data_IF_794379695495
#
_entry.id   IF_794379695495
#
_cell.length_a   1.000
_cell.length_b   1.000
_cell.length_c   1.000
_cell.angle_alpha   90.00
_cell.angle_beta   90.00
_cell.angle_gamma   90.00
#
_symmetry.space_group_name_H-M   'P 1'
#
loop_
_entity.id
_entity.type
_entity.pdbx_description
1 polymer ?
#
# COMPACT_ATOMS: atom_id res chain seq x y z
N UNK A 1 15.10 -5.38 -6.47
CA UNK A 1 14.70 -4.06 -5.20
C UNK A 1 14.02 -5.04 -4.32
N UNK A 2 14.79 -5.22 -3.24
CA UNK A 2 13.44 -4.91 -2.03
C UNK A 2 12.06 -4.07 -1.99
N UNK A 3 11.16 -4.80 -2.27
CA UNK A 3 9.89 -3.40 -2.61
C UNK A 3 9.00 -3.41 -1.24
N UNK A 4 8.92 -2.44 -0.63
CA UNK A 4 7.64 -2.30 0.04
C UNK A 4 6.25 -1.96 -0.78
N UNK A 5 5.33 -2.41 -0.31
CA UNK A 5 3.98 -2.54 -0.76
C UNK A 5 3.41 -2.24 0.26
N UNK A 6 2.44 -1.80 -0.48
CA UNK A 6 0.70 -1.39 0.57
C UNK A 6 -0.47 -1.59 -0.43
N UNK A 7 -1.79 -2.26 0.09
CA UNK A 7 -2.70 -2.11 -1.12
C UNK A 7 -2.76 -3.65 -1.98
N UNK A 8 -1.11 -4.65 -1.39
CA UNK A 8 -1.00 -5.87 -2.15
C UNK A 8 -2.05 -6.89 -2.48
N UNK A 9 -2.95 -7.10 -1.53
CA UNK A 9 -4.03 -8.02 -1.76
C UNK A 9 -5.53 -7.18 -2.17
N UNK A 10 -5.17 -5.83 -2.55
CA UNK A 10 -6.11 -5.60 -3.56
C UNK A 10 -6.36 -5.79 -4.71
N UNK A 11 -7.02 -5.67 -5.48
CA UNK A 11 -7.73 -6.09 -7.36
C UNK A 11 -6.15 -5.31 -7.83
N UNK A 12 -5.87 -4.19 -8.54
CA UNK A 12 -4.62 -3.53 -8.78
C UNK A 12 -3.18 -4.47 -7.96
N UNK A 13 -3.31 -3.83 -6.75
CA UNK A 13 -2.14 -4.44 -5.93
C UNK A 13 -1.58 -5.72 -6.01
N UNK A 14 -2.31 -6.98 -6.16
CA UNK A 14 -2.27 -8.15 -6.50
C UNK A 14 -1.59 -8.40 -7.83
N UNK A 15 -2.04 -7.87 -8.63
CA UNK A 15 -1.62 -7.81 -10.16
C UNK A 15 -0.05 -6.93 -10.40
N UNK A 16 0.16 -6.32 -9.48
CA UNK A 16 1.89 -5.56 -9.35
C UNK A 16 2.63 -6.30 -8.40
N UNK A 17 2.02 -6.92 -7.34
CA UNK A 17 3.18 -8.17 -7.01
C UNK A 17 3.38 -8.89 -7.62
N UNK A 18 2.36 -9.35 -8.12
CA UNK A 18 2.73 -10.64 -9.54
C UNK A 18 3.81 -10.35 -10.15
N UNK A 19 3.65 -9.04 -10.58
CA UNK A 19 4.84 -8.65 -11.93
C UNK A 19 6.17 -8.59 -10.86
N UNK A 20 6.04 -7.72 -9.74
CA UNK A 20 7.42 -7.27 -9.59
C UNK A 20 8.23 -8.87 -8.75
N UNK A 21 7.19 -9.83 -8.63
CA UNK A 21 8.14 -10.78 -7.86
C UNK A 21 8.47 -11.76 -9.25
N UNK A 22 7.64 -11.59 -10.37
CA UNK A 22 7.76 -12.81 -11.86
C UNK A 22 9.36 -11.69 -11.75
N UNK A 23 9.32 -10.47 -11.72
CA UNK A 23 10.88 -9.71 -12.15
C UNK A 23 12.12 -9.81 -11.27
N UNK A 24 12.04 -10.75 -10.47
CA UNK A 24 12.69 -11.23 -9.49
C UNK A 24 13.37 -10.18 -8.05
N UNK A 25 12.01 -9.63 -8.06
CA UNK A 25 12.16 -8.70 -6.67
C UNK A 25 11.47 -9.16 -5.50
N UNK A 26 11.73 -8.96 -4.18
CA UNK A 26 11.48 -9.12 -2.84
C UNK A 26 10.30 -7.94 -2.42
N UNK A 27 9.66 -8.97 -2.00
CA UNK A 27 8.03 -7.78 -1.65
C UNK A 27 8.12 -8.18 0.04
N UNK A 28 8.07 -7.06 0.63
CA UNK A 28 7.42 -6.67 2.04
C UNK A 28 6.06 -6.51 2.02
N UNK A 29 4.84 -6.90 2.06
CA UNK A 29 3.59 -6.52 1.72
C UNK A 29 2.75 -5.90 3.30
N UNK A 30 2.82 -4.93 3.76
CA UNK A 30 1.22 -4.35 4.58
C UNK A 30 -0.35 -5.08 4.26
N UNK A 31 -0.57 -5.45 5.04
CA UNK A 31 -1.57 -5.93 5.40
C UNK A 31 -2.55 -5.54 6.70
N UNK A 32 -3.31 -5.03 6.52
CA UNK A 32 -4.47 -4.42 7.37
C UNK A 32 -5.10 -5.71 8.06
N UNK A 33 -5.21 -4.99 9.20
CA UNK A 33 -5.98 -6.50 10.30
C UNK A 33 -7.64 -6.48 9.67
N UNK A 34 -7.65 -8.15 9.81
CA UNK A 34 -8.61 -8.99 8.97
C UNK A 34 -8.64 -8.27 7.70
N UNK A 35 -8.38 -7.88 7.22
CA UNK A 35 -7.98 -7.19 5.58
C UNK A 35 -6.75 -8.53 4.61
N UNK A 36 -6.69 -9.59 5.53
CA UNK A 36 -5.63 -10.41 4.82
C UNK A 36 -6.51 -11.18 3.92
N UNK A 37 -6.28 -11.52 2.70
CA UNK A 37 -6.98 -12.75 1.90
C UNK A 37 -5.57 -13.81 1.89
N UNK A 38 -5.66 -15.10 2.51
CA UNK A 38 -5.04 -15.91 2.87
C UNK A 38 -4.99 -16.97 1.27
N UNK A 39 -5.89 -16.76 0.34
CA UNK A 39 -5.72 -17.46 -1.25
C UNK A 39 -5.11 -16.24 -1.99
N UNK A 40 -4.63 -15.26 -1.69
CA UNK A 40 -4.06 -14.04 -2.48
C UNK A 40 -2.31 -14.53 -2.03
N UNK A 41 -2.41 -13.85 -1.05
CA UNK A 41 -1.23 -14.02 -0.24
C UNK A 41 -0.83 -15.56 -0.84
N UNK A 42 -1.51 -16.69 -0.34
CA UNK A 42 -0.52 -18.18 -0.57
C UNK A 42 -0.22 -18.11 -1.85
N UNK A 43 -0.74 -17.46 -3.02
CA UNK A 43 -0.66 -17.61 -3.92
C UNK A 43 0.47 -17.11 -4.68
N UNK A 44 0.26 -15.82 -4.10
CA UNK A 44 1.63 -14.96 -4.40
C UNK A 44 2.91 -15.07 -3.65
N UNK A 45 3.35 -15.36 -2.49
CA UNK A 45 3.94 -16.52 -1.78
C UNK A 45 4.73 -18.03 -2.66
N UNK A 46 4.09 -18.44 -3.52
CA UNK A 46 4.55 -19.05 -4.49
C UNK A 46 5.54 -18.52 -5.97
N UNK A 47 5.59 -17.17 -6.15
CA UNK A 47 6.03 -16.91 -7.26
C UNK A 47 6.94 -16.03 -6.82
N UNK A 48 7.50 -15.91 -5.68
CA UNK A 48 9.25 -15.30 -5.58
C UNK A 48 8.90 -15.42 -3.57
N UNK A 49 9.98 -14.21 -3.27
CA UNK A 49 10.09 -14.34 -2.25
C UNK A 49 9.51 -12.83 -2.01
N UNK A 50 8.99 -12.75 -1.13
CA UNK A 50 7.50 -12.43 -0.13
C UNK A 50 7.93 -12.34 1.65
N UNK A 51 7.27 -11.36 2.47
CA UNK A 51 7.10 -11.22 3.71
C UNK A 51 5.94 -10.59 3.72
N UNK A 52 5.25 -10.96 4.82
CA UNK A 52 3.41 -10.23 5.25
C UNK A 52 4.19 -9.33 6.21
N UNK A 53 3.64 -8.46 6.63
CA UNK A 53 3.63 -7.28 7.80
C UNK A 53 2.16 -7.14 7.79
N UNK A 54 1.45 -7.67 9.13
CA UNK A 54 0.45 -7.10 9.61
C UNK A 54 0.28 -5.81 10.24
N UNK A 55 -0.23 -4.97 9.97
CA UNK A 55 -0.26 -4.09 10.89
C UNK A 55 -1.54 -2.68 9.75
N UNK A 56 -1.45 -1.47 10.16
CA UNK A 56 -2.04 -0.25 10.46
C UNK A 56 -1.27 0.68 9.72
N UNK A 57 -2.03 1.02 8.46
CA UNK A 57 -0.81 2.35 7.87
C UNK A 57 -0.93 3.17 8.70
N UNK A 58 -1.69 3.55 9.74
CA UNK A 58 -1.99 4.98 10.04
C UNK A 58 -1.03 4.55 11.22
N UNK A 59 -0.49 3.83 11.56
CA UNK A 59 0.80 3.88 12.83
C UNK A 59 1.95 3.85 12.10
N UNK A 60 2.52 4.67 12.87
CA UNK A 60 3.80 5.12 12.34
C UNK A 60 5.17 4.10 12.94
N UNK A 61 4.76 3.42 13.56
CA UNK A 61 5.64 1.86 14.13
C UNK A 61 5.74 0.94 12.82
N UNK A 62 4.51 0.92 12.37
CA UNK A 62 3.87 0.01 11.53
C UNK A 62 4.91 0.28 10.08
N UNK A 63 4.45 1.52 9.76
CA UNK A 63 5.13 2.10 8.44
C UNK A 63 6.83 2.30 8.69
N UNK A 64 7.36 2.24 9.70
CA UNK A 64 8.93 2.54 9.93
C UNK A 64 9.14 0.69 9.25
N UNK A 65 8.51 0.01 10.01
CA UNK A 65 8.75 -1.38 10.09
C UNK A 65 8.79 -1.64 8.50
N UNK A 66 7.90 -1.42 7.69
CA UNK A 66 7.08 -1.59 6.69
C UNK A 66 8.58 -1.10 5.66
N UNK A 67 9.12 0.28 5.64
CA UNK A 67 10.25 0.88 5.44
C UNK A 67 11.42 0.52 5.44
N UNK A 68 11.86 -0.30 6.29
CA UNK A 68 13.01 -0.49 6.69
C UNK A 68 13.57 -1.73 6.04
N UNK A 69 14.74 -1.34 5.31
CA UNK A 69 15.48 -1.95 5.21
C UNK A 69 14.96 -2.23 3.13
N UNK A 70 14.09 -1.43 2.68
CA UNK A 70 13.27 -2.06 1.51
C UNK A 70 14.34 -0.39 0.79
N UNK A 71 14.75 -0.79 -0.80
CA UNK A 71 14.64 -0.11 -1.56
C UNK A 71 13.89 0.85 -2.17
N UNK A 72 12.59 0.31 -2.66
CA UNK A 72 11.53 1.45 -3.17
C UNK A 72 10.07 1.17 -2.77
N UNK A 73 9.39 2.03 -2.74
CA UNK A 73 8.22 2.11 -2.52
C UNK A 73 7.09 1.72 -3.45
N UNK A 74 5.92 1.01 -3.55
CA UNK A 74 5.00 1.28 -4.06
C UNK A 74 3.45 1.40 -2.51
N UNK A 75 3.10 2.26 -2.90
CA UNK A 75 1.20 2.93 -2.33
C UNK A 75 0.56 2.78 -3.32
N UNK A 76 -0.39 1.38 -3.00
CA UNK A 76 -1.77 1.27 -3.44
C UNK A 76 -2.79 0.81 -2.51
N UNK A 77 -2.47 1.18 -1.27
CA UNK A 77 -3.41 1.53 -0.35
C UNK A 77 -4.71 2.41 -0.58
N UNK A 78 -5.73 2.06 -0.39
CA UNK A 78 -6.86 3.04 -0.71
C UNK A 78 -7.80 2.16 0.08
N UNK A 79 -9.30 3.33 0.23
CA UNK A 79 -10.60 2.42 0.69
C UNK A 79 -11.20 3.68 0.31
N UNK A 80 -12.27 3.01 -0.97
CA UNK A 80 -13.95 3.69 -0.94
C UNK A 80 -14.99 3.73 -0.20
N UNK A 81 -15.29 4.62 -0.28
CA UNK A 81 -17.07 4.72 0.46
C UNK A 81 -17.88 5.17 0.00
N UNK A 82 -18.91 5.41 -0.03
CA UNK A 82 -19.96 5.99 -0.80
C UNK A 82 -21.19 6.35 -0.14
N UNK A 83 -20.79 6.25 1.44
CA UNK A 83 -21.81 6.68 2.28
C UNK A 83 -20.58 7.55 3.13
N UNK A 84 -21.40 8.87 4.01
CA UNK A 84 -20.62 9.61 4.78
C UNK A 84 -20.25 8.94 6.22
N UNK A 85 -20.71 7.62 6.09
CA UNK A 85 -20.17 7.21 7.49
C UNK A 85 -18.72 6.83 7.52
N UNK A 86 -18.38 6.71 6.25
CA UNK A 86 -16.91 6.21 5.65
C UNK A 86 -16.22 7.14 5.39
N UNK A 87 -16.62 8.28 5.49
CA UNK A 87 -15.70 9.58 5.36
C UNK A 87 -14.41 10.16 6.31
N UNK A 88 -15.20 9.83 6.99
CA UNK A 88 -13.84 10.09 8.20
C UNK A 88 -12.84 9.24 7.86
N UNK A 89 -12.72 8.19 7.69
CA UNK A 89 -12.05 6.56 7.46
C UNK A 89 -11.20 6.70 6.47
N UNK A 90 -12.07 7.52 4.80
CA UNK A 90 -11.49 7.68 3.70
C UNK A 90 -10.47 8.74 3.91
N UNK A 91 -10.88 9.78 4.61
CA UNK A 91 -9.52 10.95 4.91
C UNK A 91 -8.52 10.33 5.38
N UNK A 92 -8.68 9.59 6.86
CA UNK A 92 -7.28 8.77 7.49
C UNK A 92 -6.53 8.16 6.58
N UNK A 93 -7.14 7.59 5.74
CA UNK A 93 -6.12 6.42 4.82
C UNK A 93 -5.87 6.99 3.86
N UNK A 94 -6.78 7.83 2.55
CA UNK A 94 -6.38 7.77 1.69
C UNK A 94 -5.92 9.39 1.40
N UNK A 95 -5.41 9.96 2.42
CA UNK A 95 -5.26 11.23 2.25
C UNK A 95 -4.01 11.26 3.87
N UNK A 96 -4.43 11.34 4.94
CA UNK A 96 -3.59 11.67 5.70
C UNK A 96 -2.36 10.09 5.78
N UNK A 97 -2.73 9.23 6.06
CA UNK A 97 -1.75 8.06 5.84
C UNK A 97 -0.76 7.65 4.45
N UNK A 98 -1.56 8.38 3.49
CA UNK A 98 -0.79 8.35 2.17
C UNK A 98 -0.04 9.01 2.30
N UNK A 99 0.58 10.26 2.83
CA UNK A 99 1.26 11.66 2.61
C UNK A 99 2.07 11.05 3.84
N UNK A 100 1.91 10.60 5.19
CA UNK A 100 2.25 10.19 5.87
C UNK A 100 4.11 8.82 5.37
N UNK A 101 3.06 8.18 4.79
CA UNK A 101 3.85 7.13 4.27
C UNK A 101 4.70 7.22 3.01
N UNK A 102 3.82 8.46 2.60
CA UNK A 102 5.75 8.91 1.31
C UNK A 102 6.49 9.57 1.87
N UNK A 103 6.25 10.71 2.82
CA UNK A 103 7.14 11.42 3.53
C UNK A 103 8.01 10.28 4.17
N UNK A 104 7.79 9.56 5.13
CA UNK A 104 8.76 8.30 5.83
C UNK A 104 9.35 7.50 4.15
N UNK A 105 8.96 7.19 3.33
CA UNK A 105 9.37 6.39 2.49
C UNK A 105 10.42 7.78 2.09
N UNK A 106 10.48 9.41 1.57
CA UNK A 106 11.38 10.38 1.32
C UNK A 106 12.83 10.00 2.13
N UNK A 107 12.14 10.13 3.53
CA UNK A 107 12.91 10.31 4.65
C UNK A 107 13.78 8.65 4.52
N UNK A 108 13.77 7.68 4.51
CA UNK A 108 14.51 6.56 4.36
C UNK A 108 14.96 6.10 3.18
N UNK A 109 15.14 7.35 2.11
CA UNK A 109 15.63 7.51 1.23
C UNK A 109 15.84 6.24 -0.09
N UNK A 110 14.26 5.68 -0.06
CA UNK A 110 13.51 5.09 -1.19
C UNK A 110 13.63 5.59 -2.08
N UNK A 111 13.86 5.27 -3.58
CA UNK A 111 13.71 4.91 -4.86
C UNK A 111 13.63 3.68 -5.77
N UNK A 112 12.54 3.79 -6.55
CA UNK A 112 11.20 4.70 -6.76
C UNK A 112 10.40 4.54 -5.47
N UNK A 113 9.51 5.55 -5.04
CA UNK A 113 8.54 6.05 -4.43
C UNK A 113 7.16 5.94 -5.66
N UNK A 114 7.08 5.20 -5.57
CA UNK A 114 5.73 5.21 -6.86
C UNK A 114 3.95 5.57 -5.94
N UNK A 115 3.12 6.26 -6.10
CA UNK A 115 1.98 6.44 -5.20
C UNK A 115 0.53 5.97 -6.27
N UNK A 116 -0.23 5.49 -5.88
CA UNK A 116 -1.40 5.07 -6.66
C UNK A 116 -2.72 5.69 -6.21
N UNK A 117 -2.92 6.48 -7.28
CA UNK A 117 -4.35 7.39 -6.88
C UNK A 117 -5.56 7.28 -8.07
N UNK A 118 -6.72 7.65 -7.88
CA UNK A 118 -7.36 7.43 -8.66
C UNK A 118 -7.32 9.33 -9.58
N UNK A 119 -7.92 9.36 -11.04
CA UNK A 119 -8.03 10.35 -11.96
C UNK A 119 -9.09 10.81 -11.06
N UNK A 120 -10.27 9.97 -10.55
CA UNK A 120 -11.38 11.44 -9.60
C UNK A 120 -10.52 12.08 -8.46
N UNK A 121 -9.36 11.74 -8.24
CA UNK A 121 -8.67 13.01 -7.34
C UNK A 121 -8.23 14.56 -7.65
N UNK A 122 -8.22 14.27 -8.95
CA UNK A 122 -7.53 15.59 -9.43
C UNK A 122 -8.57 16.74 -9.76
N UNK A 123 -10.10 16.25 -9.63
CA UNK A 123 -10.70 17.10 -9.52
C UNK A 123 -11.84 16.96 -8.52
N UNK A 124 -11.85 18.26 -7.94
CA UNK A 124 -12.78 19.04 -6.97
C UNK A 124 -14.01 18.49 -7.58
N UNK A 125 -15.22 17.95 -6.45
CA UNK A 125 -16.64 17.79 -6.55
C UNK A 125 -16.86 19.48 -7.03
N UNK A 126 -17.63 19.34 -8.24
CA UNK A 126 -18.06 20.46 -8.48
C UNK A 126 -19.63 20.49 -7.15
N UNK A 127 -19.49 21.88 -6.36
CA UNK A 127 -20.31 22.02 -5.37
C UNK A 127 -21.75 22.49 -6.00
N UNK A 128 -22.92 21.64 -5.96
CA UNK A 128 -24.11 22.33 -6.27
C UNK A 128 -25.30 22.68 -5.23
#
# INVERSE_FOLDING_TARGET
MHIAVTGGTGYLGAHTVRGLLAAGHRIRLLVAPGCGDDQVIGHLATLGEMSVLEGDIRDSATVGHLLSGCDALIHAAGIVGTDRRREQLMWEINAHATERVLNRAVEAGLDPIVSVSSYSSLFPRRAG
#
